data_IF_901839368749
#
_entry.id   IF_901839368749
#
_cell.length_a   1.000
_cell.length_b   1.000
_cell.length_c   1.000
_cell.angle_alpha   90.00
_cell.angle_beta   90.00
_cell.angle_gamma   90.00
#
_symmetry.space_group_name_H-M   'P 1'
#
loop_
_entity.id
_entity.type
_entity.pdbx_description
1 polymer ?
#
# COMPACT_ATOMS: atom_id res chain seq x y z
N UNK A 1 -8.49 -47.38 4.38
CA UNK A 1 -7.63 -46.34 5.41
C UNK A 1 -8.30 -45.20 4.41
N UNK A 2 -8.98 -44.50 5.29
CA UNK A 2 -9.76 -43.28 4.76
C UNK A 2 -8.50 -42.04 5.57
N UNK A 3 -7.43 -41.71 5.11
CA UNK A 3 -6.67 -40.55 5.53
C UNK A 3 -6.91 -38.75 5.41
N UNK A 4 -7.60 -38.64 6.74
CA UNK A 4 -8.25 -37.53 7.00
C UNK A 4 -6.73 -36.46 6.83
N UNK A 5 -6.82 -35.43 5.94
CA UNK A 5 -6.04 -34.20 5.52
C UNK A 5 -6.06 -32.96 6.67
N UNK A 6 -5.34 -33.02 7.14
CA UNK A 6 -5.38 -32.26 8.05
C UNK A 6 -5.95 -30.37 7.41
N UNK A 7 -6.96 -29.86 8.19
CA UNK A 7 -7.30 -28.89 7.05
C UNK A 7 -6.64 -27.65 7.71
N UNK A 8 -5.69 -26.68 6.30
CA UNK A 8 -4.90 -25.43 6.59
C UNK A 8 -5.06 -24.79 7.27
N UNK A 9 -4.48 -24.32 8.48
CA UNK A 9 -4.53 -23.63 9.39
C UNK A 9 -4.49 -22.61 8.56
N UNK A 10 -5.30 -21.35 8.12
CA UNK A 10 -5.06 -20.25 7.81
C UNK A 10 -3.72 -19.41 8.92
N UNK A 11 -2.57 -19.28 8.18
CA UNK A 11 -1.47 -18.49 9.44
C UNK A 11 -1.92 -17.01 9.79
N UNK A 12 -2.38 -17.11 11.03
CA UNK A 12 -2.84 -15.77 11.60
C UNK A 12 -1.79 -14.27 11.36
N UNK A 13 -0.36 -15.04 11.77
CA UNK A 13 0.86 -14.10 11.78
C UNK A 13 1.09 -13.41 10.12
N UNK A 14 0.63 -14.25 9.03
CA UNK A 14 0.92 -13.48 7.64
C UNK A 14 -0.03 -12.52 7.29
N UNK A 15 -1.37 -12.67 7.55
CA UNK A 15 -2.62 -11.56 7.50
C UNK A 15 -2.06 -10.69 8.24
N UNK A 16 -1.56 -10.88 9.44
CA UNK A 16 -1.21 -9.32 10.44
C UNK A 16 -0.26 -8.69 9.88
N UNK A 17 0.75 -9.40 8.78
CA UNK A 17 1.46 -8.47 8.17
C UNK A 17 1.17 -7.59 7.25
N UNK A 18 0.23 -8.11 6.46
CA UNK A 18 -0.69 -7.45 5.68
C UNK A 18 -1.28 -6.17 6.10
N UNK A 19 -2.25 -6.30 7.25
CA UNK A 19 -2.96 -5.53 8.24
C UNK A 19 -1.39 -3.94 8.16
N UNK A 20 -0.77 -4.57 9.16
CA UNK A 20 0.02 -3.21 9.26
C UNK A 20 0.74 -2.62 8.58
N UNK A 21 1.30 -3.50 7.32
CA UNK A 21 2.08 -2.75 6.31
C UNK A 21 0.68 -1.83 5.76
N UNK A 22 -0.25 -2.48 5.39
CA UNK A 22 -1.24 -1.40 4.87
C UNK A 22 -2.21 -0.66 5.80
N UNK A 23 -1.89 -0.44 6.93
CA UNK A 23 -2.75 0.49 7.69
C UNK A 23 -1.15 1.56 7.79
N UNK A 24 -0.19 1.21 7.92
CA UNK A 24 0.86 2.13 7.61
C UNK A 24 1.31 2.95 6.41
N UNK A 25 0.84 2.79 5.27
CA UNK A 25 0.72 3.04 3.70
C UNK A 25 -0.31 3.86 3.67
N UNK A 26 -1.46 3.67 4.40
CA UNK A 26 -2.39 4.42 4.74
C UNK A 26 -2.13 5.98 5.62
N UNK A 27 -1.17 5.79 6.51
CA UNK A 27 -0.51 6.69 7.73
C UNK A 27 0.18 7.59 6.22
N UNK A 28 0.85 6.88 6.01
CA UNK A 28 1.92 7.90 4.88
C UNK A 28 1.22 8.48 4.09
N UNK A 29 0.29 7.85 3.62
CA UNK A 29 -0.59 8.68 2.33
C UNK A 29 -1.03 9.76 2.79
N UNK A 30 -1.60 10.02 3.91
CA UNK A 30 -2.48 10.96 4.66
C UNK A 30 -1.06 12.03 4.88
N UNK A 31 -0.09 11.70 5.05
CA UNK A 31 1.02 12.23 5.81
C UNK A 31 1.34 13.40 4.62
N UNK A 32 1.33 12.34 3.22
CA UNK A 32 1.72 12.94 2.17
C UNK A 32 0.57 13.88 1.36
N UNK A 33 -0.34 13.61 1.80
CA UNK A 33 -1.57 14.80 1.65
C UNK A 33 -1.70 16.22 2.39
N UNK A 34 -1.23 15.80 3.41
CA UNK A 34 -0.88 17.04 4.28
C UNK A 34 0.33 17.80 3.54
N UNK A 35 1.29 17.06 3.82
CA UNK A 35 2.56 18.11 3.06
C UNK A 35 2.19 18.72 1.52
N UNK A 36 1.59 18.06 0.85
CA UNK A 36 0.77 18.47 -0.43
C UNK A 36 0.59 19.46 -0.41
N UNK A 37 -1.04 19.44 0.56
CA UNK A 37 -1.64 21.12 0.75
C UNK A 37 -0.52 21.93 1.80
N UNK A 38 0.82 21.30 1.95
CA UNK A 38 1.67 22.66 2.35
C UNK A 38 2.95 23.30 1.42
N UNK A 39 2.73 22.23 0.79
CA UNK A 39 3.35 23.04 -0.76
C UNK A 39 3.05 23.58 -1.50
N UNK A 40 1.32 23.16 -1.62
CA UNK A 40 0.33 24.16 -2.67
C UNK A 40 0.12 25.67 -1.48
N UNK A 41 0.10 25.82 -0.16
CA UNK A 41 0.07 26.75 0.51
C UNK A 41 1.65 27.30 0.44
N UNK A 42 2.61 27.23 0.05
CA UNK A 42 3.74 27.58 -0.35
C UNK A 42 4.61 27.89 1.15
N UNK A 43 3.84 27.07 2.11
CA UNK A 43 5.12 26.49 3.80
C UNK A 43 6.46 26.20 3.39
N UNK A 44 7.16 26.83 4.19
CA UNK A 44 8.47 26.74 4.20
C UNK A 44 8.72 24.71 4.33
N UNK A 45 9.69 24.24 4.09
CA UNK A 45 10.29 23.14 4.29
C UNK A 45 9.16 22.07 3.71
N UNK A 46 7.87 22.51 2.84
CA UNK A 46 6.82 21.40 2.66
C UNK A 46 7.62 20.57 1.59
N UNK A 47 8.18 21.21 0.76
CA UNK A 47 8.75 20.07 -0.64
C UNK A 47 9.86 19.35 -0.13
N UNK A 48 10.40 19.42 1.26
CA UNK A 48 11.17 18.21 1.56
C UNK A 48 10.41 17.23 2.46
N UNK A 49 9.22 17.65 3.21
CA UNK A 49 8.83 16.71 3.68
C UNK A 49 7.99 16.06 2.72
N UNK A 50 7.57 16.24 2.41
CA UNK A 50 6.56 15.67 0.76
C UNK A 50 7.65 14.63 0.30
N UNK A 51 8.89 15.14 -0.13
CA UNK A 51 9.99 14.17 -0.87
C UNK A 51 10.34 13.09 0.36
N UNK A 52 10.15 13.32 1.73
CA UNK A 52 10.58 12.16 2.76
C UNK A 52 9.78 11.46 2.70
N UNK A 53 7.95 11.66 3.03
CA UNK A 53 7.12 10.91 2.67
C UNK A 53 6.76 10.32 1.51
N UNK A 54 7.65 10.66 0.33
CA UNK A 54 7.43 9.66 -0.88
C UNK A 54 8.19 8.85 -0.74
N UNK A 55 9.75 9.01 -0.03
CA UNK A 55 10.23 8.01 0.20
C UNK A 55 10.05 6.56 1.25
N UNK A 56 9.39 7.41 2.50
CA UNK A 56 8.58 6.46 3.13
C UNK A 56 7.44 5.40 2.63
N UNK A 57 6.58 6.06 1.61
CA UNK A 57 5.70 5.51 1.18
C UNK A 57 6.25 4.20 -0.02
N UNK A 58 7.42 4.21 -0.26
CA UNK A 58 8.15 3.44 -0.93
C UNK A 58 8.58 2.01 -0.20
N UNK A 59 9.58 2.33 0.73
CA UNK A 59 9.34 1.19 1.87
C UNK A 59 8.56 0.53 2.36
N UNK A 60 7.42 1.26 2.88
CA UNK A 60 6.68 0.74 3.34
C UNK A 60 5.54 0.20 2.21
N UNK A 61 5.65 0.48 1.18
CA UNK A 61 4.56 -0.47 -0.01
C UNK A 61 5.56 -1.49 -0.18
N UNK A 62 7.38 -1.67 -0.71
CA UNK A 62 7.51 -2.72 -0.73
C UNK A 62 7.62 -3.55 0.49
N UNK A 63 7.47 -2.92 1.71
CA UNK A 63 7.19 -4.40 2.65
C UNK A 63 5.68 -4.97 2.44
N UNK A 64 4.78 -4.30 2.50
CA UNK A 64 3.56 -4.45 1.60
C UNK A 64 3.23 -5.53 0.56
N UNK A 65 4.18 -5.27 -0.66
CA UNK A 65 4.46 -6.55 -1.69
C UNK A 65 4.59 -7.33 -1.26
N UNK A 66 6.15 -7.46 -0.44
CA UNK A 66 6.49 -8.62 0.73
C UNK A 66 5.24 -9.61 1.68
N UNK A 67 4.85 -8.66 2.27
CA UNK A 67 3.81 -9.20 3.09
C UNK A 67 2.46 -9.62 2.10
N UNK A 68 1.99 -9.06 1.02
CA UNK A 68 1.10 -9.86 0.69
C UNK A 68 1.30 -11.40 -0.87
N UNK A 69 2.55 -11.26 -0.30
CA UNK A 69 3.10 -11.96 -1.17
C UNK A 69 3.66 -13.79 -0.44
N UNK A 70 3.90 -12.85 0.92
CA UNK A 70 4.26 -13.98 1.72
C UNK A 70 2.61 -14.89 1.88
N UNK A 71 1.99 -14.14 2.22
CA UNK A 71 0.71 -14.48 2.68
C UNK A 71 0.27 -15.55 1.66
N UNK A 72 0.39 -14.76 0.07
CA UNK A 72 -0.31 -15.40 -1.12
C UNK A 72 0.97 -16.87 -0.96
N UNK A 73 2.28 -16.83 -0.80
CA UNK A 73 2.38 -18.44 -0.80
C UNK A 73 2.29 -19.30 0.25
N UNK A 74 1.39 -18.64 1.31
CA UNK A 74 0.78 -19.30 2.48
C UNK A 74 -0.50 -20.01 2.40
N UNK A 75 -0.73 -20.12 0.48
CA UNK A 75 -2.23 -20.24 0.29
C UNK A 75 -3.38 -19.62 0.63
N UNK A 76 -2.88 -18.01 0.44
CA UNK A 76 -3.72 -16.71 0.89
C UNK A 76 -4.22 -15.88 -0.38
N UNK A 77 -4.99 -15.15 -0.67
CA UNK A 77 -5.42 -14.77 -2.29
C UNK A 77 -3.81 -14.06 -2.54
N UNK A 78 -3.63 -14.49 -4.36
CA UNK A 78 -2.78 -13.50 -4.56
C UNK A 78 -3.16 -11.98 -5.63
N UNK A 79 -4.27 -11.78 -5.32
CA UNK A 79 -5.06 -10.54 -6.33
C UNK A 79 -4.22 -8.97 -5.46
N UNK A 80 -3.87 -9.12 -4.29
CA UNK A 80 -3.27 -8.36 -3.46
C UNK A 80 -1.86 -8.21 -3.55
N UNK A 81 -1.19 -9.17 -4.40
CA UNK A 81 0.42 -9.37 -4.55
C UNK A 81 0.06 -7.78 -5.98
N UNK A 82 -0.64 -7.90 -6.77
CA UNK A 82 -1.07 -7.46 -8.00
C UNK A 82 -0.72 -6.23 -7.68
N UNK A 83 -2.28 -5.84 -6.89
CA UNK A 83 -2.69 -4.39 -6.67
C UNK A 83 -1.78 -3.63 -6.21
N UNK A 84 -1.07 -4.21 -5.12
CA UNK A 84 0.37 -3.90 -4.01
C UNK A 84 1.58 -3.38 -4.74
N UNK A 85 2.03 -4.17 -5.93
CA UNK A 85 2.86 -4.03 -6.44
C UNK A 85 2.78 -3.27 -7.70
N UNK A 86 1.17 -3.36 -8.12
CA UNK A 86 1.10 -1.90 -9.01
C UNK A 86 1.42 -0.75 -8.48
N UNK A 87 0.48 -0.35 -7.13
CA UNK A 87 0.14 0.52 -6.55
C UNK A 87 2.18 0.77 -6.16
N UNK A 88 2.80 0.13 -5.81
CA UNK A 88 4.39 0.38 -5.42
C UNK A 88 4.88 0.41 -7.03
N UNK A 89 5.32 0.21 -7.85
CA UNK A 89 5.69 0.74 -9.37
C UNK A 89 4.97 2.08 -9.69
N UNK A 90 3.55 2.25 -9.49
CA UNK A 90 3.37 3.55 -9.93
C UNK A 90 3.76 4.02 -9.11
N UNK A 91 3.71 4.34 -7.76
CA UNK A 91 4.30 5.31 -6.95
C UNK A 91 6.08 6.07 -7.31
N UNK A 92 6.41 5.20 -7.94
CA UNK A 92 7.63 6.03 -8.78
C UNK A 92 7.18 6.72 -9.88
N UNK A 93 6.50 6.48 -10.44
CA UNK A 93 5.58 7.14 -11.36
C UNK A 93 5.50 8.49 -11.24
N UNK A 94 4.60 8.27 -10.14
CA UNK A 94 4.24 9.60 -9.26
C UNK A 94 5.07 10.79 -8.43
N UNK A 95 6.22 9.78 -7.99
CA UNK A 95 7.22 10.74 -7.41
C UNK A 95 8.01 11.85 -8.45
N UNK A 96 8.15 11.27 -9.92
CA UNK A 96 8.66 11.62 -10.73
C UNK A 96 7.88 12.99 -11.84
N UNK A 97 6.54 12.52 -11.59
CA UNK A 97 5.42 13.44 -12.22
C UNK A 97 5.19 14.21 -11.13
N UNK A 98 6.00 14.13 -9.61
CA UNK A 98 5.67 15.47 -8.67
C UNK A 98 6.81 16.13 -8.56
N UNK A 99 8.22 15.74 -9.25
CA UNK A 99 9.35 16.36 -9.14
C UNK A 99 9.51 17.20 -10.26
N UNK A 100 8.42 16.34 -11.50
CA UNK A 100 8.84 17.50 -13.14
C UNK A 100 7.55 18.61 -12.86
N UNK A 101 6.67 19.15 -11.81
CA UNK A 101 5.53 19.61 -11.53
C UNK A 101 4.90 19.55 -12.67
N UNK A 102 4.32 18.13 -12.80
CA UNK A 102 3.37 17.89 -13.83
C UNK A 102 1.82 17.21 -12.92
N UNK A 103 1.35 18.38 -11.86
CA UNK A 103 0.33 18.06 -10.80
C UNK A 103 -1.05 17.67 -11.70
N UNK A 104 -0.98 18.05 -13.09
CA UNK A 104 -2.55 17.60 -13.58
C UNK A 104 -2.33 16.13 -13.84
N UNK A 105 -1.07 15.37 -13.73
CA UNK A 105 -0.74 13.84 -14.28
C UNK A 105 -0.74 13.44 -12.61
N UNK A 106 -0.35 14.50 -11.64
CA UNK A 106 0.21 13.65 -10.18
C UNK A 106 -0.67 13.67 -9.48
N UNK A 107 -2.08 15.12 -9.28
CA UNK A 107 -2.98 14.61 -8.29
C UNK A 107 -3.77 13.40 -8.53
N UNK A 108 -4.38 13.16 -9.76
CA UNK A 108 -5.60 12.50 -10.43
C UNK A 108 -4.65 10.68 -10.23
N UNK A 109 -3.29 10.29 -10.48
CA UNK A 109 -2.72 9.48 -10.13
C UNK A 109 -2.48 8.90 -8.86
N UNK A 110 -2.01 10.09 -7.88
CA UNK A 110 -2.24 9.90 -6.44
C UNK A 110 -3.87 9.49 -5.92
N UNK A 111 -4.26 9.56 -6.23
CA UNK A 111 -5.91 9.59 -5.66
C UNK A 111 -6.13 7.56 -6.73
N UNK A 112 -5.72 6.98 -7.43
CA UNK A 112 -5.62 6.30 -7.73
C UNK A 112 -5.07 5.19 -6.98
N UNK A 113 -3.66 5.50 -6.50
CA UNK A 113 -2.64 4.74 -5.79
C UNK A 113 -3.71 4.54 -4.74
N UNK A 114 -4.48 5.54 -4.27
CA UNK A 114 -4.70 6.00 -2.56
C UNK A 114 -6.29 4.52 -2.44
N UNK A 115 -6.80 4.69 -3.39
CA UNK A 115 -8.29 3.80 -3.86
C UNK A 115 -7.53 1.91 -3.90
N UNK A 116 -6.34 2.01 -4.41
CA UNK A 116 -5.31 0.62 -4.07
C UNK A 116 -5.30 0.62 -3.09
N UNK A 117 -4.12 1.18 -2.38
CA UNK A 117 -3.85 1.14 -1.35
C UNK A 117 -5.08 0.88 -0.35
N UNK A 118 -6.27 1.70 -0.25
CA UNK A 118 -7.57 1.57 0.84
C UNK A 118 -8.28 0.36 -0.13
N UNK A 119 -8.37 -0.15 -1.03
CA UNK A 119 -8.72 -1.47 -1.42
C UNK A 119 -8.25 -2.74 -0.52
N UNK A 120 -6.53 -3.12 -0.90
CA UNK A 120 -6.22 -3.66 -0.30
C UNK A 120 -6.06 -3.44 1.27
N UNK A 121 -6.39 -2.69 1.83
CA UNK A 121 -6.59 -2.47 3.57
C UNK A 121 -7.94 -2.96 3.80
N UNK A 122 -8.47 -2.24 3.11
CA UNK A 122 -10.19 -3.08 3.24
C UNK A 122 -10.05 -4.30 3.41
N UNK A 123 -9.85 -5.15 2.14
CA UNK A 123 -9.77 -6.81 1.46
C UNK A 123 -8.84 -7.33 2.88
N UNK A 124 -7.69 -6.81 3.81
CA UNK A 124 -6.55 -7.29 5.09
C UNK A 124 -7.56 -6.83 6.41
N UNK A 125 -8.54 -6.37 6.36
CA UNK A 125 -9.36 -6.23 7.49
C UNK A 125 -10.99 -6.79 7.26
N UNK A 126 -11.25 -7.32 6.18
CA UNK A 126 -12.55 -8.29 6.02
C UNK A 126 -12.55 -9.72 6.56
N UNK A 127 -13.40 -9.60 7.31
CA UNK A 127 -13.28 -11.43 7.35
C UNK A 127 -13.63 -11.77 6.32
N UNK A 128 -12.65 -13.24 6.34
CA UNK A 128 -12.72 -13.83 5.09
C UNK A 128 -13.65 -15.05 5.54
N UNK A 129 -15.07 -15.91 4.69
CA UNK A 129 -16.06 -16.64 5.22
C UNK A 129 -14.89 -17.65 5.28
N UNK A 130 -15.59 -18.66 6.48
CA UNK A 130 -14.91 -20.14 6.80
C UNK A 130 -15.89 -20.61 5.95
N UNK A 131 -15.13 -21.31 4.92
CA UNK A 131 -15.95 -22.15 4.21
C UNK A 131 -16.31 -23.57 5.12
#
# INVERSE_FOLDING_TARGET
MTRTAPTPTRSTGTIRAVQAGAALSVVVLLFQFVTAGQVLADSSGARDGHGAGAIALHVVGLLLVVATLRHARAGGARWPVVVSAAVFVAGFVQAALGDSGNMAAHVPGSLVLSIGTVWVTAWAFTRQPVA
#
